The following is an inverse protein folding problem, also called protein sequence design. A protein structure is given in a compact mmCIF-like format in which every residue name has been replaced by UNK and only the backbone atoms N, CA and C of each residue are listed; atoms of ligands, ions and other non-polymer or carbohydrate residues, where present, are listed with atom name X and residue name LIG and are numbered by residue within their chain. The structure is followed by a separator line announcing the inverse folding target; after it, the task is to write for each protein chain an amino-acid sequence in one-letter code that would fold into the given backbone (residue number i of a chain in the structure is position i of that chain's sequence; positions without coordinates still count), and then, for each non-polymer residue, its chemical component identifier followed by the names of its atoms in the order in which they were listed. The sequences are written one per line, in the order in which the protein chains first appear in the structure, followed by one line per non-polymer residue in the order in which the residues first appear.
data_IF_116655031306
#
_entry.id   IF_116655031306
#
_cell.length_a   1.000
_cell.length_b   1.000
_cell.length_c   1.000
_cell.angle_alpha   90.00
_cell.angle_beta   90.00
_cell.angle_gamma   90.00
#
_symmetry.space_group_name_H-M   'P 1'
#
loop_
_entity.id
_entity.type
_entity.pdbx_description
1 polymer ?
#
# COMPACT_ATOMS: atom_id res chain seq x y z
N UNK A 1 -4.54 -19.42 -8.53
CA UNK A 1 -5.54 -19.79 -9.86
C UNK A 1 -6.88 -18.92 -8.52
N UNK A 2 -7.12 -18.50 -9.34
CA UNK A 2 -8.56 -17.89 -8.61
C UNK A 2 -9.60 -19.02 -8.79
N UNK A 3 -10.63 -20.07 -7.34
CA UNK A 3 -11.25 -20.39 -7.94
C UNK A 3 -12.33 -20.62 -8.87
N UNK A 4 -12.91 -21.51 -9.77
CA UNK A 4 -14.33 -21.31 -10.44
C UNK A 4 -15.61 -20.82 -9.83
N UNK A 5 -15.16 -20.66 -8.51
CA UNK A 5 -16.91 -20.72 -8.28
C UNK A 5 -17.33 -19.29 -7.97
N UNK A 6 -16.05 -18.18 -8.13
CA UNK A 6 -16.26 -16.77 -8.17
C UNK A 6 -16.15 -16.35 -9.63
N UNK A 7 -16.46 -16.71 -10.40
CA UNK A 7 -16.66 -16.15 -11.92
C UNK A 7 -18.16 -16.30 -12.46
N UNK A 8 -19.33 -15.38 -11.80
CA UNK A 8 -20.72 -15.10 -12.86
C UNK A 8 -19.90 -14.49 -13.61
N UNK A 9 -20.98 -14.90 -14.80
CA UNK A 9 -20.48 -13.88 -16.61
C UNK A 9 -20.24 -12.35 -16.54
N UNK A 10 -20.68 -11.65 -15.82
CA UNK A 10 -20.85 -10.36 -15.24
C UNK A 10 -19.63 -9.87 -14.01
N UNK A 11 -18.59 -10.72 -13.66
CA UNK A 11 -17.66 -10.40 -12.97
C UNK A 11 -16.64 -10.11 -13.67
N UNK A 12 -16.32 -9.00 -13.98
CA UNK A 12 -14.17 -8.81 -14.41
C UNK A 12 -13.23 -9.00 -13.15
N UNK A 13 -12.41 -9.61 -13.12
CA UNK A 13 -11.56 -10.14 -12.38
C UNK A 13 -10.26 -9.29 -12.91
N UNK A 14 -9.10 -8.86 -12.36
CA UNK A 14 -8.26 -8.45 -13.00
C UNK A 14 -7.23 -8.62 -11.64
N UNK A 15 -6.19 -9.47 -12.36
CA UNK A 15 -4.89 -9.39 -11.33
C UNK A 15 -3.69 -8.49 -11.02
N UNK A 16 -2.93 -8.57 -10.33
CA UNK A 16 -2.13 -7.54 -10.44
C UNK A 16 -1.21 -7.98 -9.44
N UNK A 17 0.43 -8.08 -9.74
CA UNK A 17 0.84 -8.27 -8.81
C UNK A 17 2.39 -6.83 -8.99
N UNK A 18 2.31 -6.52 -7.75
CA UNK A 18 3.36 -5.30 -7.81
C UNK A 18 3.52 -5.05 -6.14
N UNK A 19 4.41 -6.04 -5.40
CA UNK A 19 4.69 -6.45 -3.74
C UNK A 19 3.84 -5.05 -3.28
N UNK A 20 4.95 -4.71 -2.22
CA UNK A 20 3.89 -3.73 -1.31
C UNK A 20 2.93 -2.70 -1.90
N UNK A 21 3.70 -2.49 -2.93
CA UNK A 21 2.74 -1.90 -3.83
C UNK A 21 1.29 -1.97 -4.51
N UNK A 22 1.03 -3.20 -4.64
CA UNK A 22 0.01 -3.46 -5.25
C UNK A 22 -1.41 -2.90 -4.61
N UNK A 23 -1.63 -2.60 -4.06
CA UNK A 23 -2.73 -2.48 -3.79
C UNK A 23 -2.99 -1.17 -3.92
N UNK A 24 -2.24 0.38 -3.62
CA UNK A 24 -2.02 1.20 -4.61
C UNK A 24 -2.22 1.43 -5.99
N UNK A 25 -1.31 0.19 -6.70
CA UNK A 25 -1.31 -0.11 -7.66
C UNK A 25 -3.11 -0.06 -8.41
N UNK A 26 -3.43 -1.51 -7.69
CA UNK A 26 -5.14 -1.34 -7.88
C UNK A 26 -6.16 -0.60 -7.68
N UNK A 27 -5.81 0.25 -6.62
CA UNK A 27 -6.62 1.75 -6.73
C UNK A 27 -6.59 2.52 -8.05
N UNK A 28 -5.40 2.57 -8.38
CA UNK A 28 -5.25 3.78 -9.58
C UNK A 28 -5.86 2.92 -10.82
N UNK A 29 -5.83 1.97 -10.98
CA UNK A 29 -6.55 0.76 -11.75
C UNK A 29 -7.97 0.71 -11.73
N UNK A 30 -8.31 0.92 -10.94
CA UNK A 30 -10.25 1.39 -10.29
C UNK A 30 -10.59 2.45 -10.91
N UNK A 31 -9.79 3.94 -9.93
CA UNK A 31 -9.88 4.94 -10.83
C UNK A 31 -10.10 4.94 -12.14
N UNK A 32 -9.23 4.60 -13.03
CA UNK A 32 -9.24 4.36 -14.59
C UNK A 32 -10.09 3.93 -15.07
N UNK A 33 -10.51 2.84 -14.39
CA UNK A 33 -11.76 1.63 -14.67
C UNK A 33 -13.06 2.37 -14.96
N UNK A 34 -13.55 3.51 -13.73
CA UNK A 34 -14.72 4.54 -13.84
C UNK A 34 -14.78 5.34 -14.34
N UNK A 35 -13.34 5.72 -15.22
CA UNK A 35 -13.25 6.68 -16.03
C UNK A 35 -13.38 6.52 -17.64
N UNK A 36 -13.49 4.50 -18.02
CA UNK A 36 -13.82 4.34 -19.37
C UNK A 36 -14.24 2.55 -19.14
N UNK A 37 -15.62 2.72 -18.09
CA UNK A 37 -16.38 1.87 -18.02
C UNK A 37 -17.82 2.57 -17.27
N UNK A 38 -18.50 2.08 -17.69
CA UNK A 38 -19.97 2.27 -16.53
C UNK A 38 -20.16 1.31 -15.09
N UNK A 39 -19.10 1.00 -14.74
CA UNK A 39 -18.59 0.47 -13.02
C UNK A 39 -18.99 1.24 -12.33
N UNK A 40 -19.66 1.03 -11.28
CA UNK A 40 -20.56 2.35 -9.85
C UNK A 40 -19.56 1.44 -8.91
N UNK A 41 -19.38 0.52 -8.67
CA UNK A 41 -18.61 -0.16 -7.94
C UNK A 41 -17.41 -0.94 -8.23
N UNK A 42 -16.37 -0.30 -7.55
CA UNK A 42 -15.16 -1.73 -7.54
C UNK A 42 -14.40 -2.30 -6.28
N UNK A 43 -14.82 -3.48 -6.20
CA UNK A 43 -13.62 -4.34 -5.19
C UNK A 43 -12.95 -4.30 -5.01
N UNK A 44 -11.65 -3.73 -4.05
CA UNK A 44 -10.23 -4.10 -4.42
C UNK A 44 -9.33 -4.82 -3.23
N UNK A 45 -9.06 -5.85 -3.79
CA UNK A 45 -8.32 -6.59 -2.59
C UNK A 45 -7.10 -6.87 -2.92
N UNK A 46 -6.38 -6.67 -1.11
CA UNK A 46 -4.85 -6.90 -1.02
C UNK A 46 -5.47 -8.38 -0.07
N UNK A 47 -4.78 -9.43 -0.48
CA UNK A 47 -4.18 -10.81 -0.52
C UNK A 47 -2.53 -11.36 -0.51
N UNK A 48 -1.99 -11.59 0.70
CA UNK A 48 -0.59 -11.65 1.01
C UNK A 48 -0.73 -13.10 1.40
N UNK A 49 0.15 -14.23 1.08
CA UNK A 49 0.66 -15.20 1.61
C UNK A 49 2.06 -15.07 2.06
N UNK A 50 2.72 -14.30 2.70
CA UNK A 50 4.48 -14.01 2.78
C UNK A 50 4.62 -15.37 3.41
N UNK A 51 4.61 -16.04 4.72
CA UNK A 51 4.79 -17.64 4.79
C UNK A 51 5.34 -18.01 3.91
N UNK A 52 4.93 -18.21 2.65
CA UNK A 52 5.17 -19.12 1.59
C UNK A 52 6.39 -18.69 0.57
N UNK A 53 7.08 -17.46 0.86
CA UNK A 53 7.85 -17.15 0.62
C UNK A 53 9.20 -16.49 1.86
N UNK A 54 9.22 -16.85 2.59
CA UNK A 54 10.27 -16.54 3.65
C UNK A 54 11.12 -17.65 4.06
N UNK A 55 12.52 -17.54 4.22
CA UNK A 55 13.27 -18.36 4.62
C UNK A 55 13.33 -17.99 6.18
N UNK A 56 12.58 -19.09 6.92
CA UNK A 56 12.30 -18.95 8.80
C UNK A 56 13.94 -19.29 9.20
N UNK A 57 14.80 -19.75 8.57
CA UNK A 57 16.14 -19.51 9.00
C UNK A 57 17.07 -18.40 8.99
N UNK A 58 16.48 -17.63 8.02
CA UNK A 58 17.02 -16.08 7.65
C UNK A 58 16.11 -14.99 8.57
N UNK A 59 16.46 -15.04 9.87
CA UNK A 59 15.95 -14.63 10.90
C UNK A 59 16.19 -12.53 10.40
N UNK A 60 16.44 -12.27 9.53
CA UNK A 60 16.61 -10.87 9.00
C UNK A 60 15.40 -10.43 8.20
N UNK A 61 14.72 -11.08 7.93
CA UNK A 61 13.56 -11.21 7.07
C UNK A 61 12.58 -12.13 7.77
N UNK A 62 12.39 -13.36 8.47
CA UNK A 62 11.16 -13.77 8.54
C UNK A 62 10.14 -13.46 10.13
N UNK A 63 11.33 -12.52 10.59
CA UNK A 63 10.68 -11.78 12.18
C UNK A 63 9.82 -10.80 11.06
N UNK A 64 9.97 -9.70 9.97
CA UNK A 64 9.22 -8.19 9.39
C UNK A 64 7.72 -9.05 9.18
N UNK A 65 7.71 -10.21 8.02
CA UNK A 65 6.86 -10.64 7.49
C UNK A 65 5.33 -11.23 8.12
N UNK A 66 4.16 -10.53 7.80
CA UNK A 66 2.91 -11.41 8.03
C UNK A 66 1.92 -11.56 7.09
N UNK A 67 1.40 -12.81 7.13
CA UNK A 67 0.00 -13.20 6.08
C UNK A 67 -1.29 -12.70 6.54
N UNK A 68 -1.79 -11.73 5.43
CA UNK A 68 -3.05 -10.82 5.64
C UNK A 68 -4.00 -10.65 4.47
N UNK A 69 -5.29 -10.45 4.22
CA UNK A 69 -5.81 -10.15 3.49
C UNK A 69 -6.92 -8.67 3.64
N UNK A 70 -6.85 -7.26 3.08
CA UNK A 70 -7.92 -6.78 2.80
C UNK A 70 -8.57 -5.86 2.13
N UNK A 71 -9.54 -5.81 2.16
CA UNK A 71 -10.78 -5.44 0.93
C UNK A 71 -11.15 -4.22 1.48
N UNK A 72 -11.24 -3.16 -0.08
CA UNK A 72 -11.89 -1.88 -0.02
C UNK A 72 -12.75 -2.07 -0.60
N UNK A 73 -14.03 -1.63 -0.72
CA UNK A 73 -15.45 -1.00 -1.88
C UNK A 73 -15.10 0.11 -2.11
N UNK A 74 -14.45 0.67 -3.48
CA UNK A 74 -14.21 1.94 -3.76
C UNK A 74 -15.82 2.06 -5.05
N UNK A 75 -16.67 3.32 -4.87
CA UNK A 75 -17.61 4.10 -5.44
C UNK A 75 -17.78 4.96 -6.52
N UNK A 76 -17.77 5.05 -8.04
CA UNK A 76 -17.53 6.28 -8.48
C UNK A 76 -18.26 7.36 -7.93
N UNK A 77 -17.58 8.12 -8.08
CA UNK A 77 -18.39 10.20 -7.24
C UNK A 77 -17.68 10.79 -7.74
N UNK A 78 -17.56 11.98 -8.00
CA UNK A 78 -16.83 13.07 -8.56
C UNK A 78 -15.92 13.82 -6.71
N UNK A 79 -15.50 12.82 -5.95
CA UNK A 79 -14.57 13.39 -4.56
C UNK A 79 -13.11 13.08 -4.91
N UNK A 80 -12.31 13.90 -4.74
CA UNK A 80 -10.85 14.26 -4.93
C UNK A 80 -10.48 12.75 -4.82
N UNK A 81 -9.72 12.59 -5.78
CA UNK A 81 -8.32 11.36 -6.33
C UNK A 81 -7.46 11.91 -6.55
N UNK A 82 -6.09 11.80 -6.23
CA UNK A 82 -4.91 12.08 -7.23
C UNK A 82 -3.72 10.81 -6.88
N UNK A 83 -2.81 10.70 -7.65
CA UNK A 83 -2.15 9.90 -7.40
C UNK A 83 -0.65 10.09 -8.22
N UNK A 84 0.32 9.82 -8.08
CA UNK A 84 1.95 9.48 -8.29
C UNK A 84 2.24 7.53 -8.17
N UNK A 85 3.06 7.18 -9.55
CA UNK A 85 3.52 6.18 -9.45
C UNK A 85 4.69 6.32 -10.10
N UNK A 86 5.79 5.83 -9.37
CA UNK A 86 7.24 5.58 -9.65
C UNK A 86 7.40 3.83 -9.98
N UNK A 87 9.00 4.02 -10.53
CA UNK A 87 9.37 2.56 -10.79
C UNK A 87 10.93 2.65 -10.54
N UNK A 88 11.82 2.18 -10.25
CA UNK A 88 13.46 1.89 -10.65
C UNK A 88 13.75 0.85 -10.53
N UNK A 89 14.30 0.01 -11.80
CA UNK A 89 14.62 -1.26 -11.59
C UNK A 89 15.68 -1.22 -10.73
N UNK A 90 15.74 -2.23 -10.14
CA UNK A 90 16.96 -2.59 -8.78
C UNK A 90 16.70 -4.16 -8.35
N UNK A 91 17.59 -4.83 -8.34
CA UNK A 91 17.25 -6.47 -8.04
C UNK A 91 17.82 -6.89 -6.77
N UNK A 92 18.87 -5.68 -6.61
CA UNK A 92 19.96 -5.90 -5.14
C UNK A 92 19.28 -5.23 -3.82
N UNK A 93 18.65 -4.46 -3.79
CA UNK A 93 17.65 -3.81 -2.47
C UNK A 93 16.76 -4.79 -1.59
N UNK A 94 16.18 -5.55 -2.88
CA UNK A 94 15.29 -5.91 -2.07
C UNK A 94 14.02 -6.89 -3.14
N UNK A 95 14.38 -7.87 -3.69
CA UNK A 95 13.92 -9.12 -4.59
C UNK A 95 13.67 -10.51 -4.04
N UNK A 96 12.14 -10.85 -4.80
CA UNK A 96 11.70 -11.91 -4.51
C UNK A 96 11.04 -12.85 -5.97
N UNK A 97 11.96 -13.97 -6.29
CA UNK A 97 11.90 -14.78 -7.36
C UNK A 97 10.60 -15.22 -7.88
N UNK A 98 9.68 -15.72 -6.73
CA UNK A 98 8.88 -16.14 -6.64
C UNK A 98 8.31 -17.88 -6.56
N UNK A 99 7.55 -18.53 -6.29
CA UNK A 99 7.40 -19.80 -5.99
C UNK A 99 7.58 -20.35 -6.97
N UNK A 100 8.61 -21.83 -6.79
CA UNK A 100 9.18 -22.59 -7.79
C UNK A 100 10.57 -21.89 -8.65
N UNK A 101 10.84 -20.69 -8.00
CA UNK A 101 12.31 -20.71 -8.41
C UNK A 101 13.15 -21.15 -7.30
N UNK A 102 14.05 -21.21 -8.33
CA UNK A 102 15.51 -21.46 -7.56
C UNK A 102 16.08 -20.65 -5.92
N UNK A 103 15.89 -20.05 -5.53
CA UNK A 103 15.99 -19.14 -4.53
C UNK A 103 14.65 -17.90 -4.66
N UNK A 104 13.33 -18.94 -3.75
CA UNK A 104 11.82 -18.37 -4.24
C UNK A 104 11.98 -17.69 -2.55
N UNK A 105 12.58 -17.42 -2.15
CA UNK A 105 12.75 -16.18 -0.62
C UNK A 105 12.99 -14.90 -1.00
N UNK A 106 12.10 -14.31 0.03
CA UNK A 106 12.43 -12.80 -0.28
C UNK A 106 13.66 -12.65 0.23
N UNK A 107 14.70 -11.61 -0.19
CA UNK A 107 15.84 -11.56 0.26
C UNK A 107 16.24 -9.39 0.28
N UNK A 108 16.79 -9.04 1.09
CA UNK A 108 16.69 -7.58 1.29
C UNK A 108 17.73 -7.36 2.04
N UNK A 109 18.41 -5.94 1.41
CA UNK A 109 19.42 -5.31 1.90
C UNK A 109 18.96 -4.47 3.20
N UNK A 110 18.46 -4.53 4.12
CA UNK A 110 17.41 -4.25 5.28
C UNK A 110 18.04 -1.98 5.20
N UNK A 111 19.44 -1.69 5.56
CA UNK A 111 19.42 -0.91 5.39
C UNK A 111 19.47 -0.10 4.07
N UNK A 112 19.58 -0.57 2.77
CA UNK A 112 19.51 0.19 1.37
C UNK A 112 17.94 0.11 1.30
N UNK A 113 16.95 -0.67 1.88
CA UNK A 113 16.09 -0.63 1.62
C UNK A 113 15.23 0.49 3.21
N UNK A 114 15.68 0.42 4.20
CA UNK A 114 15.18 1.97 5.03
C UNK A 114 15.37 2.82 4.06
N UNK A 115 16.63 3.33 3.94
CA UNK A 115 17.16 4.61 3.18
C UNK A 115 16.03 4.79 2.28
N UNK A 116 15.89 3.82 1.32
CA UNK A 116 14.93 4.10 0.15
C UNK A 116 13.89 4.27 0.69
N UNK A 117 12.86 3.41 1.49
CA UNK A 117 11.71 3.51 1.81
C UNK A 117 11.30 5.23 2.86
N UNK A 118 12.53 5.59 3.63
CA UNK A 118 11.90 7.00 4.31
C UNK A 118 12.53 8.19 3.07
N UNK A 119 13.01 7.54 2.03
CA UNK A 119 13.34 9.00 1.11
C UNK A 119 12.22 9.26 -0.07
N UNK A 120 11.58 7.85 -0.57
CA UNK A 120 10.49 7.96 -1.40
C UNK A 120 9.23 8.21 -0.58
N UNK A 121 8.99 7.58 0.72
CA UNK A 121 7.17 8.44 1.78
C UNK A 121 7.79 9.15 1.38
N UNK A 122 8.55 10.25 1.76
CA UNK A 122 8.77 11.37 2.20
C UNK A 122 8.55 12.68 0.87
N UNK A 123 9.17 11.71 -0.28
CA UNK A 123 8.98 12.31 -1.78
C UNK A 123 7.65 12.29 -1.97
N UNK A 124 6.78 11.32 -1.65
CA UNK A 124 5.15 10.99 -2.41
C UNK A 124 4.41 11.71 -1.32
N UNK A 125 4.48 11.88 0.21
CA UNK A 125 3.67 12.70 0.62
C UNK A 125 3.86 14.16 -0.14
N UNK A 126 4.81 14.67 0.02
CA UNK A 126 5.23 16.24 -1.03
C UNK A 126 4.86 16.76 -2.09
N UNK A 127 4.80 15.02 -2.83
CA UNK A 127 4.54 15.40 -4.74
C UNK A 127 3.61 15.54 -4.41
N UNK A 128 2.13 14.50 -3.46
CA UNK A 128 0.94 14.10 -4.00
C UNK A 128 0.49 15.63 -3.33
N UNK A 129 0.41 16.39 -1.96
CA UNK A 129 0.56 17.61 -1.50
C UNK A 129 0.57 18.41 -2.68
N UNK A 130 1.92 18.88 -3.06
CA UNK A 130 2.05 19.88 -4.08
C UNK A 130 1.05 19.38 -5.26
N UNK A 131 1.11 18.18 -5.64
CA UNK A 131 -0.25 17.85 -6.58
C UNK A 131 -1.49 17.98 -6.90
N UNK A 132 -1.99 18.18 -5.26
CA UNK A 132 -3.75 18.77 -4.87
C UNK A 132 -3.66 20.10 -4.56
N UNK A 133 -2.81 20.81 -4.57
CA UNK A 133 -2.29 22.39 -3.86
C UNK A 133 -2.91 22.31 -3.05
N UNK A 134 -2.68 21.07 -1.84
CA UNK A 134 -2.79 21.33 -0.39
C UNK A 134 -1.62 21.21 0.54
N UNK A 135 -1.75 21.41 1.78
CA UNK A 135 -1.12 21.22 2.76
C UNK A 135 -1.41 19.98 3.71
N UNK A 136 -0.99 19.68 4.42
CA UNK A 136 -1.10 18.79 5.85
C UNK A 136 -2.04 19.20 6.81
N UNK A 137 -2.24 20.35 6.71
CA UNK A 137 -3.84 20.77 7.49
C UNK A 137 -4.94 20.27 6.82
N UNK A 138 -4.71 20.41 5.84
CA UNK A 138 -5.87 19.73 4.79
C UNK A 138 -6.17 17.94 4.89
N UNK A 139 -5.23 17.90 5.32
CA UNK A 139 -5.29 16.16 5.64
C UNK A 139 -5.52 15.50 7.07
N UNK A 140 -6.53 14.58 7.11
CA UNK A 140 -7.17 14.02 8.49
C UNK A 140 -5.86 12.76 8.98
N UNK A 141 -5.59 11.79 7.52
CA UNK A 141 -4.84 10.72 8.17
C UNK A 141 -3.67 10.27 7.01
N UNK A 142 -2.59 9.75 7.64
CA UNK A 142 -1.23 9.40 6.42
C UNK A 142 -1.18 7.43 6.90
N UNK A 143 -1.65 7.02 5.36
CA UNK A 143 -1.69 5.58 5.94
C UNK A 143 -0.65 5.27 4.98
N UNK A 144 0.52 4.81 5.92
CA UNK A 144 2.01 4.64 5.06
C UNK A 144 1.59 2.53 4.87
N UNK A 145 2.43 2.40 3.94
CA UNK A 145 2.22 0.85 4.04
C UNK A 145 3.11 0.51 5.12
N UNK A 146 2.78 -0.49 5.92
CA UNK A 146 3.20 -1.08 7.07
C UNK A 146 4.01 -2.06 7.25
N UNK A 147 5.44 -1.49 6.54
CA UNK A 147 6.99 -2.14 6.23
C UNK A 147 7.51 -2.45 7.73
N UNK A 148 7.87 -1.19 8.49
CA UNK A 148 8.79 -1.24 9.72
C UNK A 148 8.24 0.14 10.38
N UNK A 149 7.97 -0.24 11.68
CA UNK A 149 7.72 0.93 12.61
C UNK A 149 8.61 2.11 12.48
N UNK A 150 9.61 1.87 12.42
CA UNK A 150 10.89 2.93 12.28
C UNK A 150 11.01 3.54 11.44
N UNK A 151 10.90 2.85 9.95
CA UNK A 151 10.68 3.33 8.60
C UNK A 151 9.60 4.86 9.01
N UNK A 152 8.15 4.57 9.65
CA UNK A 152 6.82 5.44 9.30
C UNK A 152 7.70 6.43 10.44
N UNK A 153 7.87 5.98 11.76
CA UNK A 153 8.47 6.89 12.79
C UNK A 153 9.34 7.88 12.08
N UNK A 154 10.24 7.06 11.44
CA UNK A 154 11.46 8.25 10.84
C UNK A 154 10.80 9.23 9.75
N UNK A 155 9.72 8.97 8.67
CA UNK A 155 9.50 9.80 8.01
C UNK A 155 8.24 10.94 8.69
N UNK A 156 7.39 10.62 9.56
CA UNK A 156 6.97 11.51 10.91
C UNK A 156 7.52 12.31 11.16
N UNK A 157 8.52 11.93 12.05
CA UNK A 157 9.56 13.08 12.51
C UNK A 157 9.79 14.15 11.16
N UNK A 158 9.88 14.40 10.30
CA UNK A 158 10.16 15.05 9.25
C UNK A 158 8.49 16.23 9.03
N UNK A 159 7.24 15.92 9.80
CA UNK A 159 6.35 16.81 9.25
C UNK A 159 6.17 17.12 10.98
N UNK A 160 6.57 18.06 11.60
CA UNK A 160 6.81 18.76 12.90
C UNK A 160 5.16 19.25 12.92
N UNK A 161 4.00 18.50 13.95
CA UNK A 161 3.44 19.34 14.26
C UNK A 161 2.03 18.57 13.66
N UNK A 162 2.48 17.52 13.10
CA UNK A 162 1.49 16.34 12.56
C UNK A 162 1.76 15.15 12.67
N UNK A 163 2.72 14.70 13.56
CA UNK A 163 2.86 13.43 13.52
C UNK A 163 2.00 12.72 14.33
N UNK A 164 0.56 13.10 14.48
CA UNK A 164 -0.67 12.64 15.36
C UNK A 164 -0.97 12.07 13.49
N UNK A 165 -1.21 12.17 12.69
CA UNK A 165 -1.67 11.83 11.21
C UNK A 165 -1.05 10.82 10.76
N UNK A 166 -0.24 10.23 11.21
CA UNK A 166 0.57 8.84 11.05
C UNK A 166 -0.18 8.03 11.41
N UNK A 167 -1.28 6.97 10.76
CA UNK A 167 -1.43 5.38 11.62
C UNK A 167 -0.73 5.08 11.15
N UNK A 168 -0.49 3.78 12.26
CA UNK A 168 0.28 2.77 12.72
C UNK A 168 -0.50 1.67 13.50
N UNK A 169 -0.14 0.36 12.83
CA UNK A 169 -0.63 -0.92 12.99
C UNK A 169 0.20 -1.94 12.79
N UNK A 170 1.21 -1.46 12.80
CA UNK A 170 2.30 -3.09 12.31
C UNK A 170 2.77 -3.69 13.58
N UNK A 171 2.21 -3.64 14.74
CA UNK A 171 2.54 -4.21 16.13
C UNK A 171 2.03 -5.36 16.25
N UNK A 172 0.51 -5.53 15.27
CA UNK A 172 -0.63 -6.29 15.72
C UNK A 172 -0.25 -7.43 14.06
N UNK A 173 -0.09 -6.99 12.77
CA UNK A 173 0.28 -7.59 11.87
C UNK A 173 1.10 -8.12 10.99
N UNK A 174 2.60 -7.16 12.00
CA UNK A 174 3.53 -7.17 10.87
C UNK A 174 3.41 -6.96 9.24
N UNK A 175 4.67 -6.51 8.84
CA UNK A 175 4.27 -6.20 7.00
C UNK A 175 3.23 -7.49 6.37
N UNK A 176 2.54 -7.17 5.82
CA UNK A 176 1.48 -7.60 4.70
C UNK A 176 1.49 -7.52 3.67
N UNK A 177 2.48 -6.70 3.04
CA UNK A 177 2.77 -6.44 1.66
C UNK A 177 1.79 -5.70 1.18
N UNK A 178 0.75 -5.74 0.29
CA UNK A 178 0.11 -4.95 -0.41
C UNK A 178 -1.07 -5.12 0.23
N UNK A 179 -1.20 -6.11 1.43
CA UNK A 179 -2.55 -5.84 2.55
C UNK A 179 -2.73 -5.00 3.44
N UNK A 180 -1.65 -4.44 3.79
CA UNK A 180 -1.15 -3.84 4.84
C UNK A 180 -1.92 -2.41 5.20
N UNK A 181 -2.14 -1.75 3.90
CA UNK A 181 -2.60 -0.64 3.82
C UNK A 181 -4.26 -0.61 4.33
N UNK A 182 -4.80 -1.69 3.39
CA UNK A 182 -6.42 -2.03 3.67
C UNK A 182 -6.61 -2.23 4.94
N UNK A 183 -6.31 -3.34 5.32
CA UNK A 183 -6.41 -4.02 6.32
C UNK A 183 -6.45 -2.44 7.58
N UNK A 184 -5.13 -1.72 6.99
CA UNK A 184 -5.13 -0.43 8.32
C UNK A 184 -6.64 0.75 7.54
N UNK A 185 -7.37 0.72 6.66
CA UNK A 185 -7.78 1.40 6.07
C UNK A 185 -9.39 1.10 6.69
N UNK A 186 -9.14 -0.20 7.28
CA UNK A 186 -10.27 -1.09 7.84
C UNK A 186 -10.07 -0.65 9.53
N UNK A 187 -9.63 -0.56 10.16
CA UNK A 187 -9.20 -0.36 11.20
C UNK A 187 -9.99 1.10 11.47
N UNK A 188 -9.49 1.99 10.96
CA UNK A 188 -9.82 3.51 10.61
C UNK A 188 -11.32 3.74 10.38
N UNK A 189 -11.70 2.92 10.10
CA UNK A 189 -13.04 2.65 9.32
C UNK A 189 -14.07 2.53 10.55
N UNK A 190 -13.11 1.20 11.39
CA UNK A 190 -13.97 0.70 12.47
C UNK A 190 -14.20 1.68 13.85
N UNK A 191 -13.22 2.45 13.83
CA UNK A 191 -12.46 3.45 14.56
C UNK A 191 -13.42 4.61 14.88
N UNK A 192 -14.39 4.85 13.58
CA UNK A 192 -15.16 5.80 13.63
C UNK A 192 -14.46 7.13 13.02
N UNK A 193 -13.58 7.20 12.09
CA UNK A 193 -12.55 7.34 11.70
C UNK A 193 -12.93 7.90 9.72
N UNK A 194 -13.89 7.04 9.49
CA UNK A 194 -13.77 7.00 8.18
C UNK A 194 -15.07 8.00 7.72
N UNK A 195 -15.06 8.87 8.53
CA UNK A 195 -16.44 10.30 8.54
C UNK A 195 -16.44 10.83 6.89
N UNK A 196 -17.73 10.77 6.13
CA UNK A 196 -17.43 11.81 4.94
C UNK A 196 -17.05 12.84 4.88
N UNK A 197 -15.86 12.85 3.79
CA UNK A 197 -15.24 14.31 3.16
C UNK A 197 -13.82 14.31 3.75
N UNK A 198 -13.58 12.99 4.83
CA UNK A 198 -12.31 13.07 5.30
C UNK A 198 -11.13 12.87 4.29
N UNK A 199 -10.11 13.56 4.44
CA UNK A 199 -8.84 13.42 3.15
C UNK A 199 -7.64 12.67 3.74
N UNK A 200 -7.17 11.08 3.22
CA UNK A 200 -6.20 10.34 3.31
C UNK A 200 -5.20 10.50 2.27
N UNK A 201 -3.69 10.24 2.97
CA UNK A 201 -2.82 10.37 1.90
C UNK A 201 -2.42 8.61 1.96
N UNK A 202 -2.59 7.70 1.34
CA UNK A 202 -2.29 6.55 1.15
C UNK A 202 -0.66 6.45 0.25
N UNK A 203 0.16 5.72 1.14
CA UNK A 203 1.42 6.15 0.38
C UNK A 203 2.60 4.72 0.82
N UNK A 204 3.19 4.23 -0.43
CA UNK A 204 3.94 2.95 -0.09
C UNK A 204 4.86 2.58 -1.19
N UNK A 205 5.86 1.64 -0.86
CA UNK A 205 6.85 1.49 -1.88
C UNK A 205 7.09 -0.07 -1.38
N UNK A 206 7.84 -0.78 -2.51
CA UNK A 206 7.70 -2.06 -2.48
C UNK A 206 9.13 -2.65 -3.48
N UNK A 207 9.36 -4.00 -3.92
CA UNK A 207 10.18 -4.83 -4.73
C UNK A 207 9.44 -3.96 -5.94
N UNK A 208 10.89 -3.57 -6.86
CA UNK A 208 11.16 -3.44 -8.33
C UNK A 208 12.00 -2.46 -8.76
N UNK A 209 12.29 -1.36 -7.90
CA UNK A 209 12.30 -0.86 -6.69
C UNK A 209 10.72 -0.09 -7.38
N UNK A 210 9.45 -0.06 -6.82
CA UNK A 210 8.27 1.19 -6.91
C UNK A 210 7.98 1.78 -5.85
N UNK A 211 7.47 2.99 -6.05
CA UNK A 211 6.85 3.43 -4.76
C UNK A 211 5.22 4.38 -5.64
N UNK A 212 4.41 4.81 -5.05
CA UNK A 212 3.26 5.02 -5.13
C UNK A 212 2.76 6.09 -3.80
N UNK A 213 2.19 7.36 -4.07
CA UNK A 213 1.34 7.59 -2.92
C UNK A 213 -0.05 8.22 -3.72
N UNK A 214 -1.32 7.98 -2.98
CA UNK A 214 -2.60 8.29 -3.96
C UNK A 214 -3.02 9.64 -2.59
N UNK A 215 -4.00 10.61 -2.99
CA UNK A 215 -4.95 11.13 -1.88
C UNK A 215 -6.41 10.85 -2.14
N UNK A 216 -6.90 10.52 -1.55
CA UNK A 216 -8.10 10.36 -1.83
C UNK A 216 -9.34 11.15 -0.88
N UNK A 217 -10.15 11.24 -1.20
CA UNK A 217 -11.52 11.91 -0.12
C UNK A 217 -12.59 10.57 0.01
N UNK A 218 -13.21 10.35 0.81
CA UNK A 218 -14.10 9.43 1.69
C UNK A 218 -15.58 9.69 1.18
#
# INVERSE_FOLDING_TARGET
EIGSGLVGSEMCIRDRSSACTGFLHALNVGQALFNSTDYKYILLIGSEQMSKILDYTDRSTCVLFGDGAGAVLIKAADNMYRQINYTRGDTDVLVCRGIGAQDAYVKMNGNAVFRFAVDVLKQGIDEILKKSDMTLDDIDYIVCHQANERIINHVKKKYPGHEDKFYINIAEYGNTSAASIPIALDELAQSGCFDKGRKLILAGFGAGLSWSSALIET
#
